data_IF_163651909582
#
_entry.id   IF_163651909582
#
_cell.length_a   1.000
_cell.length_b   1.000
_cell.length_c   1.000
_cell.angle_alpha   90.00
_cell.angle_beta   90.00
_cell.angle_gamma   90.00
#
_symmetry.space_group_name_H-M   'P 1'
#
loop_
_entity.id
_entity.type
_entity.pdbx_description
1 polymer ?
#
# COMPACT_ATOMS: atom_id res chain seq x y z
N UNK A 1 -2.59 6.78 37.46
CA UNK A 1 -2.22 8.52 36.63
C UNK A 1 -3.77 8.97 36.75
N UNK A 2 -4.15 10.07 36.89
CA UNK A 2 -5.03 10.82 36.45
C UNK A 2 -4.57 11.81 35.09
N UNK A 3 -5.84 11.42 34.04
CA UNK A 3 -5.36 11.20 33.12
C UNK A 3 -5.58 13.38 33.11
N UNK A 4 -3.84 13.38 32.24
CA UNK A 4 -2.93 14.63 32.21
C UNK A 4 -4.22 15.80 31.54
N UNK A 5 -4.66 15.09 30.18
CA UNK A 5 -5.16 15.88 29.47
C UNK A 5 -6.19 15.75 28.85
N UNK A 6 -7.59 16.72 28.78
CA UNK A 6 -8.98 16.31 27.54
C UNK A 6 -8.95 16.46 26.71
N UNK A 7 -8.84 15.93 25.66
CA UNK A 7 -9.25 16.19 24.01
C UNK A 7 -10.62 16.08 23.46
N UNK A 8 -11.38 16.17 22.30
CA UNK A 8 -12.50 15.53 22.07
C UNK A 8 -12.42 14.93 21.25
N UNK A 9 -11.38 14.56 20.48
CA UNK A 9 -11.39 12.97 19.87
C UNK A 9 -10.08 12.66 20.27
N UNK A 10 -9.64 11.34 20.57
CA UNK A 10 -8.71 10.59 20.48
C UNK A 10 -8.42 9.44 19.10
N UNK A 11 -7.29 10.34 18.52
CA UNK A 11 -7.24 9.52 17.13
C UNK A 11 -5.72 8.54 17.11
N UNK A 12 -5.93 6.74 17.01
CA UNK A 12 -4.79 6.05 17.21
C UNK A 12 -4.55 6.34 15.81
N UNK A 13 -3.47 5.98 15.21
CA UNK A 13 -2.44 5.79 14.08
C UNK A 13 -2.08 7.29 13.14
N UNK A 14 -1.01 7.79 12.97
CA UNK A 14 -0.81 8.79 12.29
C UNK A 14 -0.55 8.72 10.72
N UNK A 15 -1.13 7.47 9.83
CA UNK A 15 -1.30 7.40 9.07
C UNK A 15 -2.39 8.35 8.15
N UNK A 16 -2.68 7.95 6.64
CA UNK A 16 -4.00 7.98 5.78
C UNK A 16 -4.98 8.53 6.76
N UNK A 17 -5.20 7.66 7.46
CA UNK A 17 -6.89 7.12 8.28
C UNK A 17 -6.83 8.24 9.00
N UNK A 18 -6.18 8.21 10.17
CA UNK A 18 -5.77 8.87 11.35
C UNK A 18 -5.63 10.44 10.98
N UNK A 19 -4.83 10.71 10.92
CA UNK A 19 -4.33 11.91 10.22
C UNK A 19 -5.80 13.14 9.14
N UNK A 20 -6.19 12.08 7.93
CA UNK A 20 -7.24 13.12 6.96
C UNK A 20 -8.37 13.07 8.37
N UNK A 21 -8.85 11.98 9.57
CA UNK A 21 -9.72 12.79 10.12
C UNK A 21 -9.59 13.45 11.33
N UNK A 22 -8.31 13.76 11.49
CA UNK A 22 -7.69 14.70 12.57
C UNK A 22 -7.78 15.93 12.00
N UNK A 23 -7.56 16.11 10.78
CA UNK A 23 -7.65 17.28 9.93
C UNK A 23 -8.88 18.11 9.67
N UNK A 24 -9.73 17.18 9.62
CA UNK A 24 -11.23 17.56 8.57
C UNK A 24 -11.83 17.73 10.34
N UNK A 25 -11.76 17.16 11.50
CA UNK A 25 -12.43 17.38 12.83
C UNK A 25 -11.70 18.61 13.08
N UNK A 26 -10.49 19.20 13.23
CA UNK A 26 -9.95 20.07 13.55
C UNK A 26 -10.34 21.16 12.87
N UNK A 27 -10.42 21.25 11.23
CA UNK A 27 -11.19 22.38 10.82
C UNK A 27 -12.46 22.44 10.72
N UNK A 28 -13.31 21.48 11.46
CA UNK A 28 -14.51 21.86 11.86
C UNK A 28 -14.46 22.23 13.47
N UNK A 29 -13.79 22.78 14.09
CA UNK A 29 -13.51 23.32 15.50
C UNK A 29 -13.07 22.12 16.32
N UNK A 30 -12.34 21.26 16.13
CA UNK A 30 -12.36 20.34 17.54
C UNK A 30 -11.06 20.17 17.76
N UNK A 31 -10.76 19.66 18.46
CA UNK A 31 -9.71 19.29 19.25
C UNK A 31 -9.22 17.74 19.13
N UNK A 32 -8.16 17.45 18.93
CA UNK A 32 -7.60 16.18 18.08
C UNK A 32 -6.76 15.63 18.91
N UNK A 33 -5.91 14.44 19.62
CA UNK A 33 -5.00 14.23 19.93
C UNK A 33 -4.63 12.78 18.86
N UNK A 34 -3.53 12.74 17.86
CA UNK A 34 -3.23 11.92 17.28
C UNK A 34 -1.85 11.24 18.28
N UNK A 35 -1.82 9.41 18.43
CA UNK A 35 -1.50 9.00 19.01
C UNK A 35 -0.33 7.76 17.77
N UNK A 36 0.55 7.58 17.53
CA UNK A 36 1.21 6.54 16.39
C UNK A 36 1.98 5.68 18.17
N UNK A 37 2.14 4.64 17.61
CA UNK A 37 3.47 4.25 18.36
C UNK A 37 5.03 3.99 17.88
N UNK A 38 4.84 4.63 16.33
CA UNK A 38 6.09 5.10 15.66
C UNK A 38 6.62 6.01 15.59
N UNK A 39 7.96 6.44 15.91
CA UNK A 39 8.57 7.71 15.84
C UNK A 39 8.18 8.62 14.85
N UNK A 40 7.40 8.09 14.09
CA UNK A 40 7.65 9.38 12.49
C UNK A 40 5.88 9.23 11.99
N UNK A 41 5.09 10.05 11.25
CA UNK A 41 4.26 10.33 11.13
C UNK A 41 4.07 9.52 9.59
N UNK A 42 2.92 9.58 9.11
CA UNK A 42 2.69 8.92 7.57
C UNK A 42 2.24 7.17 7.72
N UNK A 43 2.34 6.42 8.57
CA UNK A 43 2.19 5.23 8.61
C UNK A 43 3.18 4.71 7.78
N UNK A 44 1.98 3.81 6.86
CA UNK A 44 3.01 3.17 5.48
C UNK A 44 3.40 3.86 4.88
N UNK A 45 2.90 4.60 4.52
CA UNK A 45 3.71 5.93 3.21
C UNK A 45 4.53 6.64 3.78
N UNK A 46 5.08 7.02 5.39
CA UNK A 46 6.54 7.21 5.60
C UNK A 46 7.22 7.25 4.44
N UNK A 47 7.78 8.21 4.01
CA UNK A 47 9.34 8.48 3.29
C UNK A 47 10.44 9.17 4.46
N UNK A 48 11.21 8.80 3.92
CA UNK A 48 12.64 9.87 3.96
C UNK A 48 13.67 10.08 3.08
N UNK A 49 14.53 11.14 3.12
CA UNK A 49 15.61 11.16 2.76
C UNK A 49 16.82 10.80 3.01
N UNK A 50 17.37 9.31 2.78
CA UNK A 50 18.50 8.44 2.90
C UNK A 50 19.76 9.41 2.93
N UNK A 51 20.49 8.84 3.40
CA UNK A 51 21.90 9.07 4.02
C UNK A 51 23.12 9.42 2.23
N UNK A 52 22.41 9.05 1.09
CA UNK A 52 22.93 9.26 -0.04
C UNK A 52 21.97 10.19 -0.53
N UNK A 53 21.00 11.05 -0.12
CA UNK A 53 20.05 12.12 -0.45
C UNK A 53 19.22 11.65 -0.92
N UNK A 54 18.87 10.52 -0.83
CA UNK A 54 17.82 9.70 -2.32
C UNK A 54 16.41 9.61 -1.12
N UNK A 55 15.24 9.96 -1.96
CA UNK A 55 13.77 10.12 -0.83
C UNK A 55 13.77 8.76 -1.35
N UNK A 56 13.26 8.00 0.07
CA UNK A 56 12.86 6.15 0.05
C UNK A 56 11.48 6.36 0.73
N UNK A 57 11.02 5.28 0.40
CA UNK A 57 10.04 4.74 0.92
C UNK A 57 9.86 3.49 1.87
N UNK A 58 9.92 4.05 2.53
CA UNK A 58 10.18 2.66 3.64
C UNK A 58 9.79 1.81 4.23
N UNK A 59 8.55 1.37 3.33
CA UNK A 59 7.50 0.20 3.86
C UNK A 59 6.85 -0.09 2.53
N UNK A 60 7.84 -0.04 1.95
CA UNK A 60 7.32 -0.24 0.29
C UNK A 60 6.72 0.53 -0.43
N UNK A 61 6.84 0.73 -1.79
CA UNK A 61 6.44 1.43 -2.61
C UNK A 61 5.00 2.24 -2.62
N UNK A 62 4.67 3.21 -2.25
CA UNK A 62 3.25 3.86 -2.17
C UNK A 62 3.36 4.87 -3.46
N UNK A 63 2.23 4.71 -4.25
CA UNK A 63 2.32 5.29 -5.33
C UNK A 63 0.64 5.68 -5.35
N UNK A 64 0.26 6.70 -5.41
CA UNK A 64 -0.97 7.64 -5.46
C UNK A 64 -1.98 7.33 -6.44
N UNK A 65 -2.90 6.52 -6.57
CA UNK A 65 -3.57 6.44 -7.43
C UNK A 65 -5.41 7.06 -7.34
N UNK A 66 -6.00 7.51 -8.09
CA UNK A 66 -7.49 7.23 -7.60
C UNK A 66 -7.91 7.73 -9.01
N UNK A 67 -9.52 7.79 -8.66
CA UNK A 67 -10.81 8.35 -10.29
C UNK A 67 -11.13 9.16 -9.41
N UNK A 68 -11.27 9.41 -7.84
CA UNK A 68 -11.88 10.27 -7.96
C UNK A 68 -11.69 12.33 -7.29
N UNK A 69 -12.12 12.69 -8.23
CA UNK A 69 -11.97 14.13 -8.25
C UNK A 69 -11.94 14.73 -6.59
N UNK A 70 -12.56 14.38 -5.91
CA UNK A 70 -12.91 15.10 -4.43
C UNK A 70 -11.62 14.60 -3.83
N UNK A 71 -11.06 13.07 -3.75
CA UNK A 71 -9.54 12.87 -2.99
C UNK A 71 -8.59 13.65 -3.41
N UNK A 72 -8.49 13.49 -5.04
CA UNK A 72 -7.45 14.76 -5.48
C UNK A 72 -7.21 16.06 -4.45
N UNK A 73 -8.23 16.72 -5.19
CA UNK A 73 -8.73 18.16 -4.35
C UNK A 73 -8.50 18.24 -3.19
N UNK A 74 -9.22 17.23 -2.13
CA UNK A 74 -8.67 17.84 -0.54
C UNK A 74 -7.23 17.22 -0.85
N UNK A 75 -6.70 16.47 -1.39
CA UNK A 75 -4.90 16.06 -0.77
C UNK A 75 -4.34 17.40 -1.38
N UNK A 76 -4.80 18.02 -2.99
CA UNK A 76 -4.14 18.88 -3.35
C UNK A 76 -3.75 20.28 -2.20
N UNK A 77 -4.84 20.36 -1.07
CA UNK A 77 -4.21 21.30 -0.27
C UNK A 77 -3.25 21.30 0.67
N UNK A 78 -2.50 19.88 0.89
CA UNK A 78 -1.15 19.80 1.32
C UNK A 78 0.23 19.48 0.36
N UNK A 79 -0.07 19.02 -0.97
CA UNK A 79 0.81 18.79 -1.69
C UNK A 79 0.79 19.22 -3.28
N UNK A 80 1.55 20.11 -3.97
CA UNK A 80 1.75 19.67 -5.39
C UNK A 80 2.22 18.15 -5.83
N UNK A 81 1.63 17.75 -7.07
CA UNK A 81 1.85 16.31 -7.52
C UNK A 81 2.79 16.06 -8.49
N UNK A 82 3.57 15.21 -8.51
CA UNK A 82 4.52 14.66 -9.78
C UNK A 82 3.55 13.58 -10.27
N UNK A 83 2.96 14.01 -11.82
CA UNK A 83 2.91 12.83 -12.17
C UNK A 83 3.38 11.64 -12.98
N UNK A 84 3.37 10.55 -12.70
CA UNK A 84 4.36 9.70 -13.30
C UNK A 84 3.51 8.24 -13.78
N UNK A 85 3.93 8.26 -14.58
CA UNK A 85 3.05 6.82 -14.84
C UNK A 85 3.93 5.47 -14.27
N UNK A 86 3.04 4.83 -13.81
CA UNK A 86 3.70 3.19 -13.12
C UNK A 86 3.76 2.33 -13.52
N UNK A 87 5.10 2.41 -14.26
CA UNK A 87 5.42 0.59 -14.91
C UNK A 87 6.09 0.07 -13.89
N UNK A 88 6.14 -1.54 -14.25
CA UNK A 88 7.04 -2.16 -13.65
C UNK A 88 7.59 -3.32 -14.68
N UNK A 89 8.50 -4.00 -14.22
CA UNK A 89 8.92 -5.49 -15.06
C UNK A 89 8.80 -6.86 -14.09
N UNK A 90 8.95 -7.78 -14.57
CA UNK A 90 9.61 -8.94 -13.85
C UNK A 90 11.06 -9.28 -14.00
N UNK A 91 11.50 -9.76 -13.20
CA UNK A 91 12.33 -10.69 -13.81
C UNK A 91 12.08 -12.08 -13.77
N UNK A 92 12.36 -13.13 -13.94
CA UNK A 92 12.02 -14.22 -14.26
C UNK A 92 13.07 -14.91 -15.05
N UNK A 93 13.36 -16.13 -15.02
CA UNK A 93 14.33 -17.04 -16.00
C UNK A 93 15.76 -16.69 -16.34
N UNK A 94 15.71 -15.94 -15.73
CA UNK A 94 17.62 -15.08 -15.74
C UNK A 94 17.33 -13.72 -16.86
N UNK A 95 15.92 -13.27 -16.92
CA UNK A 95 15.82 -12.09 -17.85
C UNK A 95 14.92 -10.73 -17.03
N UNK A 96 14.93 -9.81 -17.90
CA UNK A 96 13.65 -8.91 -17.17
C UNK A 96 12.33 -9.42 -18.94
N UNK A 97 11.56 -9.03 -18.13
CA UNK A 97 10.46 -9.48 -18.96
C UNK A 97 9.15 -7.71 -18.95
N UNK A 98 8.38 -7.47 -19.70
CA UNK A 98 7.74 -6.49 -20.05
C UNK A 98 5.89 -7.23 -18.92
N UNK A 99 6.05 -6.45 -18.29
CA UNK A 99 4.81 -6.71 -17.10
C UNK A 99 4.08 -5.64 -16.74
N UNK A 100 2.61 -5.77 -16.67
CA UNK A 100 1.62 -6.21 -16.68
C UNK A 100 1.71 -7.12 -18.34
N UNK A 101 1.07 -8.43 -18.22
CA UNK A 101 1.19 -8.91 -19.39
C UNK A 101 0.66 -8.48 -20.24
N UNK A 102 0.82 -8.35 -21.55
CA UNK A 102 0.76 -7.26 -22.68
C UNK A 102 1.47 -8.25 -23.93
N UNK A 103 1.77 -7.47 -25.07
CA UNK A 103 1.89 -7.55 -26.40
C UNK A 103 3.35 -7.84 -26.25
N UNK A 104 4.09 -6.90 -25.23
CA UNK A 104 6.01 -6.94 -25.28
C UNK A 104 5.90 -8.25 -24.87
N UNK A 105 5.16 -8.50 -23.35
CA UNK A 105 5.48 -9.89 -23.18
C UNK A 105 5.39 -11.16 -23.87
N UNK A 106 4.13 -11.09 -24.51
CA UNK A 106 4.14 -12.06 -26.03
C UNK A 106 5.05 -12.36 -27.36
N UNK A 107 5.41 -11.16 -26.98
CA UNK A 107 6.45 -11.00 -28.14
C UNK A 107 8.56 -11.31 -27.54
N UNK A 108 8.50 -11.00 -26.10
CA UNK A 108 9.45 -11.45 -26.13
C UNK A 108 8.99 -13.21 -25.14
N UNK A 109 7.87 -14.23 -25.30
CA UNK A 109 8.03 -15.21 -25.02
C UNK A 109 8.31 -16.17 -26.23
N UNK A 110 7.58 -15.39 -27.06
CA UNK A 110 8.06 -16.13 -28.22
C UNK A 110 9.11 -15.93 -29.13
N UNK A 111 9.86 -14.60 -28.58
CA UNK A 111 11.13 -14.52 -29.22
C UNK A 111 11.16 -13.52 -30.89
N UNK A 112 9.99 -12.90 -31.36
CA UNK A 112 9.72 -12.64 -32.38
C UNK A 112 9.06 -11.45 -32.17
N UNK A 113 9.17 -10.71 -32.81
CA UNK A 113 7.63 -9.43 -33.55
C UNK A 113 6.19 -10.08 -33.50
N UNK A 114 5.26 -9.64 -32.83
CA UNK A 114 3.73 -10.58 -33.35
C UNK A 114 2.87 -9.30 -33.32
N UNK A 115 1.64 -9.18 -34.34
CA UNK A 115 0.59 -8.89 -33.99
C UNK A 115 -0.52 -8.44 -32.71
N UNK A 116 -1.13 -8.02 -32.84
CA UNK A 116 -2.34 -7.89 -31.75
C UNK A 116 -2.89 -9.27 -31.84
N UNK A 117 -3.10 -9.46 -33.27
CA UNK A 117 -4.36 -10.32 -33.15
C UNK A 117 -3.51 -11.97 -33.21
N UNK A 118 -2.00 -11.73 -33.49
CA UNK A 118 -1.52 -13.25 -32.62
C UNK A 118 -1.25 -13.42 -31.51
N UNK A 119 -1.16 -12.38 -30.43
CA UNK A 119 -1.61 -12.50 -29.20
C UNK A 119 -2.58 -13.11 -29.07
N UNK A 120 -4.22 -12.31 -29.33
CA UNK A 120 -5.35 -12.86 -29.25
C UNK A 120 -5.30 -14.47 -29.46
N UNK A 121 -5.23 -14.79 -30.60
CA UNK A 121 -5.28 -15.72 -31.11
C UNK A 121 -4.52 -17.14 -30.33
N UNK A 122 -2.94 -16.32 -29.83
CA UNK A 122 -2.45 -17.52 -28.64
C UNK A 122 -3.13 -17.43 -27.08
N UNK A 123 -3.70 -16.41 -26.76
CA UNK A 123 -4.47 -16.22 -25.50
C UNK A 123 -5.99 -17.20 -25.37
N UNK A 124 -6.45 -16.88 -26.93
CA UNK A 124 -7.46 -18.02 -27.14
C UNK A 124 -7.25 -19.42 -26.56
N UNK A 125 -5.89 -19.91 -27.18
CA UNK A 125 -5.90 -21.02 -27.12
C UNK A 125 -5.26 -21.58 -25.62
N UNK A 126 -4.65 -20.64 -24.98
CA UNK A 126 -3.92 -20.96 -23.79
C UNK A 126 -4.80 -20.65 -22.40
N UNK A 127 -6.27 -20.10 -22.85
CA UNK A 127 -6.62 -19.95 -21.61
C UNK A 127 -7.39 -21.19 -20.53
N UNK A 128 -7.68 -21.27 -19.51
CA UNK A 128 -8.66 -21.97 -19.32
C UNK A 128 -9.68 -21.39 -18.63
N UNK A 129 -10.53 -21.35 -19.39
CA UNK A 129 -11.79 -20.61 -19.01
C UNK A 129 -12.50 -20.90 -18.10
N UNK A 130 -13.30 -20.39 -16.83
CA UNK A 130 -14.01 -20.75 -15.76
C UNK A 130 -15.23 -19.59 -15.73
N UNK A 131 -16.54 -20.08 -15.68
CA UNK A 131 -17.61 -19.32 -16.04
C UNK A 131 -17.57 -18.04 -14.37
N UNK A 132 -17.52 -18.71 -13.76
CA UNK A 132 -17.09 -17.51 -12.20
C UNK A 132 -15.79 -18.12 -11.53
N UNK A 133 -14.66 -17.32 -12.28
CA UNK A 133 -13.64 -17.30 -11.21
C UNK A 133 -13.35 -17.41 -9.72
N UNK A 134 -13.21 -18.61 -8.75
CA UNK A 134 -13.36 -18.43 -7.16
C UNK A 134 -12.19 -18.08 -6.59
N UNK A 135 -11.18 -18.36 -7.39
CA UNK A 135 -9.74 -17.73 -6.71
C UNK A 135 -8.93 -17.29 -7.48
N UNK A 136 -7.92 -16.44 -7.09
CA UNK A 136 -6.71 -16.37 -7.47
C UNK A 136 -6.09 -16.91 -8.66
N UNK A 137 -6.19 -18.40 -8.62
CA UNK A 137 -5.29 -19.07 -9.57
C UNK A 137 -6.74 -19.16 -11.26
N UNK A 138 -8.00 -19.26 -10.41
CA UNK A 138 -8.93 -19.60 -11.56
C UNK A 138 -9.07 -18.60 -12.85
N UNK A 139 -8.62 -16.87 -11.62
CA UNK A 139 -8.23 -15.86 -12.51
C UNK A 139 -7.60 -15.97 -13.25
N UNK A 140 -6.70 -16.04 -12.83
CA UNK A 140 -5.32 -15.80 -13.95
C UNK A 140 -5.51 -16.82 -15.30
N UNK A 141 -5.33 -17.81 -15.14
CA UNK A 141 -5.48 -19.05 -15.92
C UNK A 141 -6.44 -18.70 -16.70
N UNK A 142 -8.01 -18.19 -16.67
CA UNK A 142 -8.74 -17.92 -17.34
C UNK A 142 -8.53 -16.36 -18.36
N UNK A 143 -7.46 -15.56 -17.83
CA UNK A 143 -7.06 -14.73 -18.54
C UNK A 143 -5.52 -14.97 -19.63
N UNK A 144 -4.49 -16.05 -18.96
CA UNK A 144 -3.67 -15.97 -19.86
C UNK A 144 -2.83 -16.63 -20.24
N UNK A 145 -3.68 -17.91 -19.74
CA UNK A 145 -2.95 -19.56 -19.36
C UNK A 145 -2.05 -19.87 -18.08
N UNK A 146 -1.84 -21.29 -18.38
CA UNK A 146 -0.78 -22.24 -17.66
C UNK A 146 0.57 -21.52 -17.51
N UNK A 147 0.86 -21.20 -18.59
CA UNK A 147 2.10 -21.25 -19.05
C UNK A 147 2.73 -19.14 -17.90
N UNK A 148 1.77 -18.86 -18.71
CA UNK A 148 2.31 -17.09 -18.06
C UNK A 148 2.07 -17.16 -16.38
N UNK A 149 0.72 -18.02 -16.06
CA UNK A 149 0.49 -17.90 -14.58
C UNK A 149 1.74 -18.50 -14.27
N UNK A 150 2.00 -19.55 -14.34
CA UNK A 150 3.49 -20.13 -13.80
C UNK A 150 4.88 -19.17 -13.84
N UNK A 151 4.80 -18.28 -14.74
CA UNK A 151 5.86 -17.14 -15.07
C UNK A 151 6.12 -16.28 -14.26
N UNK A 152 4.52 -15.48 -13.94
CA UNK A 152 4.94 -14.69 -13.20
C UNK A 152 3.60 -14.45 -11.99
N UNK A 153 2.98 -15.22 -11.77
CA UNK A 153 2.18 -15.45 -10.77
C UNK A 153 2.25 -16.44 -9.59
N UNK A 154 2.36 -17.95 -9.80
CA UNK A 154 2.58 -18.26 -8.95
C UNK A 154 3.18 -18.54 -8.22
N UNK A 155 4.37 -18.30 -8.39
CA UNK A 155 5.66 -18.05 -7.30
C UNK A 155 5.83 -16.79 -6.78
N UNK A 156 5.58 -15.63 -7.55
CA UNK A 156 5.33 -14.63 -6.75
C UNK A 156 4.56 -14.48 -5.38
N UNK A 157 3.56 -15.30 -5.85
CA UNK A 157 1.50 -15.07 -4.35
C UNK A 157 2.44 -15.79 -3.83
N UNK A 158 2.91 -17.35 -4.00
CA UNK A 158 3.40 -17.87 -2.67
C UNK A 158 4.39 -17.59 -1.92
N UNK A 159 5.52 -16.68 -2.35
CA UNK A 159 5.83 -16.41 -1.50
C UNK A 159 5.54 -15.28 -0.40
N UNK A 160 4.65 -14.04 -1.41
CA UNK A 160 4.26 -12.82 -0.63
C UNK A 160 3.21 -13.60 0.78
N UNK A 161 2.44 -14.36 0.04
CA UNK A 161 1.04 -14.98 1.04
C UNK A 161 1.37 -16.19 1.68
N UNK A 162 2.19 -16.79 1.69
CA UNK A 162 2.42 -18.21 2.10
C UNK A 162 1.36 -19.24 1.86
N UNK A 163 0.57 -18.93 1.01
CA UNK A 163 -0.68 -19.82 0.21
C UNK A 163 -0.51 -20.17 -0.93
N UNK A 164 -1.38 -20.64 -1.60
CA UNK A 164 -1.03 -20.83 -3.05
C UNK A 164 -2.52 -20.74 -3.49
N UNK A 165 -1.96 -19.59 -4.96
CA UNK A 165 -3.03 -18.87 -5.17
C UNK A 165 -4.46 -19.38 -5.71
N UNK A 166 -4.70 -20.91 -5.27
CA UNK A 166 -6.20 -21.59 -5.18
C UNK A 166 -7.17 -21.21 -3.60
N UNK A 167 -6.26 -21.17 -2.89
CA UNK A 167 -6.59 -20.50 -1.36
C UNK A 167 -6.68 -19.07 -1.07
N UNK A 168 -6.54 -18.00 -2.22
CA UNK A 168 -6.37 -16.78 -1.90
C UNK A 168 -8.01 -16.36 -2.91
N UNK A 169 -8.39 -15.12 -2.46
CA UNK A 169 -9.66 -14.27 -3.33
C UNK A 169 -8.94 -14.23 -4.30
N UNK A 170 -10.38 -14.53 -5.58
CA UNK A 170 -9.81 -13.83 -6.84
C UNK A 170 -9.58 -12.44 -7.29
N UNK A 171 -9.68 -11.64 -6.15
CA UNK A 171 -9.21 -10.30 -6.49
C UNK A 171 -7.87 -10.25 -5.90
N UNK A 172 -6.84 -10.94 -5.30
CA UNK A 172 -5.23 -11.03 -4.67
C UNK A 172 -4.64 -11.00 -6.35
N UNK A 173 -4.58 -11.80 -7.39
CA UNK A 173 -4.59 -11.53 -9.30
C UNK A 173 -5.17 -10.90 -9.90
N UNK A 174 -6.90 -11.11 -10.16
CA UNK A 174 -7.36 -10.38 -10.61
C UNK A 174 -7.35 -8.75 -11.11
N UNK A 175 -6.75 -8.22 -9.92
CA UNK A 175 -6.45 -6.68 -10.32
C UNK A 175 -5.80 -6.40 -11.00
N UNK A 176 -4.39 -7.21 -11.50
CA UNK A 176 -3.83 -6.91 -12.48
C UNK A 176 -4.22 -7.04 -13.66
N UNK A 177 -4.27 -6.03 -14.19
CA UNK A 177 -4.70 -5.86 -15.97
C UNK A 177 -4.02 -7.13 -16.64
N UNK A 178 -4.44 -7.24 -17.95
CA UNK A 178 -4.34 -8.02 -19.33
C UNK A 178 -4.38 -7.24 -20.40
N UNK A 179 -3.36 -7.17 -21.18
CA UNK A 179 -3.67 -5.92 -22.23
C UNK A 179 -3.09 -6.69 -23.82
N UNK A 180 -3.72 -6.90 -24.79
CA UNK A 180 -3.26 -7.28 -26.08
C UNK A 180 -2.88 -6.09 -26.75
N UNK A 181 -2.26 -5.02 -26.24
CA UNK A 181 -1.81 -3.97 -27.34
C UNK A 181 -0.74 -3.80 -26.00
N UNK A 182 0.18 -2.80 -26.53
CA UNK A 182 1.77 -2.70 -26.42
C UNK A 182 1.63 -1.30 -24.43
N UNK A 183 0.58 -1.21 -24.05
CA UNK A 183 0.13 -0.64 -23.19
C UNK A 183 1.17 -1.33 -21.95
N UNK A 184 2.04 -0.57 -20.89
CA UNK A 184 2.97 -1.55 -20.20
C UNK A 184 2.74 -1.07 -18.99
N UNK A 185 1.33 0.50 -18.51
CA UNK A 185 1.06 0.88 -17.22
C UNK A 185 0.42 -0.13 -16.34
N UNK A 186 0.87 -0.24 -15.21
CA UNK A 186 0.58 -1.39 -14.06
C UNK A 186 -0.59 -0.65 -13.45
N UNK A 187 -1.31 0.27 -13.27
CA UNK A 187 -2.73 1.02 -12.93
C UNK A 187 -3.48 1.28 -14.08
N UNK A 188 -4.65 1.46 -14.11
CA UNK A 188 -5.57 1.98 -14.72
C UNK A 188 -6.54 3.42 -14.46
N UNK A 189 -6.34 3.75 -13.08
CA UNK A 189 -6.86 4.77 -12.87
C UNK A 189 -6.28 6.05 -13.60
N UNK A 190 -7.25 7.42 -13.48
CA UNK A 190 -7.02 8.14 -14.54
C UNK A 190 -5.91 9.24 -13.42
N UNK A 191 -5.76 9.67 -12.39
CA UNK A 191 -5.25 10.25 -11.63
C UNK A 191 -3.81 9.43 -11.47
N UNK A 192 -2.57 9.44 -11.22
CA UNK A 192 -1.92 8.68 -10.52
C UNK A 192 -0.36 9.78 -10.30
N UNK A 193 -0.27 9.43 -9.19
CA UNK A 193 1.09 10.63 -9.16
C UNK A 193 1.78 10.31 -7.38
N UNK A 194 3.01 10.93 -7.54
CA UNK A 194 3.61 11.07 -5.62
C UNK A 194 3.43 12.71 -5.73
N UNK A 195 3.56 12.88 -4.54
CA UNK A 195 3.17 14.21 -3.72
C UNK A 195 5.17 14.65 -4.31
N UNK A 196 4.96 16.04 -4.51
CA UNK A 196 6.03 16.08 -5.01
C UNK A 196 7.44 16.66 -4.32
N UNK A 197 7.60 16.68 -2.95
CA UNK A 197 8.21 16.73 -1.45
C UNK A 197 8.39 15.25 -0.87
N UNK A 198 7.57 14.14 -1.43
CA UNK A 198 7.14 13.53 -0.50
C UNK A 198 5.95 13.22 0.48
N UNK A 199 5.23 12.31 0.85
CA UNK A 199 4.18 12.06 1.78
C UNK A 199 4.32 12.49 3.42
N UNK A 200 5.80 12.44 3.77
CA UNK A 200 6.14 13.03 4.97
C UNK A 200 6.27 14.79 4.72
N UNK A 201 6.72 15.34 4.14
CA UNK A 201 6.08 16.67 3.39
C UNK A 201 4.82 16.88 3.56
N UNK A 202 3.90 16.12 2.80
CA UNK A 202 3.02 16.19 2.78
C UNK A 202 1.82 16.62 3.85
N UNK A 203 1.79 15.47 4.78
CA UNK A 203 1.41 14.90 6.38
C UNK A 203 1.88 16.51 6.90
N UNK A 204 3.24 17.03 7.27
CA UNK A 204 3.39 18.13 7.68
C UNK A 204 2.98 19.35 7.24
N UNK A 205 2.02 19.75 6.34
CA UNK A 205 1.85 20.85 5.66
C UNK A 205 0.47 20.72 6.35
N UNK A 206 -0.23 19.14 6.18
CA UNK A 206 -1.53 18.59 6.95
C UNK A 206 -1.83 19.27 8.49
N UNK A 207 -0.77 18.92 9.02
CA UNK A 207 -0.32 19.07 10.32
C UNK A 207 -0.25 20.32 10.83
N UNK A 208 0.70 21.31 9.74
CA UNK A 208 0.88 23.01 9.85
C UNK A 208 -0.74 23.79 9.35
N UNK A 209 -1.04 23.20 8.70
CA UNK A 209 -2.53 24.23 8.45
C UNK A 209 -3.47 23.54 9.56
N UNK A 210 -3.32 23.00 10.72
CA UNK A 210 -4.15 22.05 11.26
C UNK A 210 -3.79 22.17 13.19
N UNK A 211 -3.78 23.57 13.73
CA UNK A 211 -3.65 23.65 15.03
C UNK A 211 -4.30 22.90 15.86
N UNK A 212 -5.27 22.48 15.88
CA UNK A 212 -6.18 21.94 16.85
C UNK A 212 -5.93 20.27 16.88
N UNK A 213 -4.79 19.77 16.18
CA UNK A 213 -4.05 18.41 16.55
C UNK A 213 -2.88 18.61 17.09
N UNK A 214 -2.72 17.68 18.34
CA UNK A 214 -1.75 17.45 19.09
C UNK A 214 -1.33 16.14 19.02
N UNK A 215 0.22 16.37 17.55
CA UNK A 215 0.44 14.66 17.67
C UNK A 215 1.50 14.32 18.32
N UNK A 216 1.14 13.01 19.09
CA UNK A 216 1.47 12.14 20.00
C UNK A 216 2.88 10.92 19.28
N UNK A 217 4.03 11.07 18.93
CA UNK A 217 4.81 10.18 18.31
C UNK A 217 5.45 9.40 19.43
N UNK A 218 5.47 8.03 19.38
CA UNK A 218 6.23 7.14 20.27
C UNK A 218 5.14 6.69 21.32
N UNK A 219 3.97 6.91 20.96
CA UNK A 219 3.23 6.34 22.07
C UNK A 219 1.79 5.60 21.08
N UNK A 220 2.26 4.07 22.23
CA UNK A 220 1.01 3.34 21.92
C UNK A 220 -0.39 3.52 22.23
N UNK A 221 -0.96 2.42 22.03
CA UNK A 221 -2.54 2.74 22.08
C UNK A 221 -3.11 2.57 23.85
N UNK A 222 -2.45 1.31 24.42
CA UNK A 222 -2.70 1.54 25.86
C UNK A 222 -2.42 2.86 26.79
N UNK A 223 -0.87 3.35 26.25
CA UNK A 223 -0.48 4.48 27.03
C UNK A 223 -1.63 5.96 26.71
N UNK A 224 -1.78 5.99 25.68
CA UNK A 224 -2.49 7.27 25.30
C UNK A 224 -4.11 7.34 25.54
N UNK A 225 -4.44 5.71 25.84
CA UNK A 225 -5.56 5.89 26.40
C UNK A 225 -6.23 5.97 27.84
N UNK A 226 -5.04 5.62 28.57
CA UNK A 226 -4.60 5.47 29.79
C UNK A 226 -4.33 7.46 30.27
N UNK A 227 -3.89 7.85 29.01
CA UNK A 227 -3.32 9.43 29.01
C UNK A 227 -4.58 10.27 28.68
N UNK A 228 -5.04 10.10 27.97
CA UNK A 228 -6.53 11.22 27.09
C UNK A 228 -7.80 10.91 27.85
N UNK A 229 -8.66 11.64 28.06
CA UNK A 229 -10.04 11.83 27.88
C UNK A 229 -10.35 11.79 26.97
N UNK A 230 -11.36 11.26 26.50
CA UNK A 230 -11.67 11.81 25.05
C UNK A 230 -13.38 11.67 25.22
N UNK A 231 -14.21 12.00 23.88
CA UNK A 231 -15.71 12.03 23.60
C UNK A 231 -15.31 10.83 22.59
N UNK A 232 -14.73 10.48 21.72
CA UNK A 232 -14.98 9.31 20.80
C UNK A 232 -13.63 9.13 20.29
N UNK A 233 -13.29 7.44 20.00
CA UNK A 233 -11.94 6.75 20.13
C UNK A 233 -11.89 7.02 18.25
N UNK A 234 -11.01 7.35 17.57
CA UNK A 234 -11.22 6.70 16.22
C UNK A 234 -9.64 5.74 16.09
N UNK A 235 -10.27 4.29 15.57
CA UNK A 235 -8.63 3.61 15.74
C UNK A 235 -8.60 2.75 14.59
N UNK A 236 -7.48 2.89 14.11
CA UNK A 236 -7.00 2.56 13.04
C UNK A 236 -5.55 1.36 12.84
N UNK A 237 -5.52 0.74 14.23
CA UNK A 237 -4.36 0.01 14.41
C UNK A 237 -5.18 -1.34 14.01
N UNK A 238 -4.57 -2.92 14.06
CA UNK A 238 -5.45 -4.07 14.09
C UNK A 238 -6.43 -3.95 15.51
N UNK A 239 -7.56 -4.53 14.55
CA UNK A 239 -8.65 -4.69 15.28
C UNK A 239 -8.80 -5.56 16.55
N UNK A 240 -7.96 -6.64 16.42
CA UNK A 240 -7.33 -7.78 17.41
C UNK A 240 -6.61 -7.14 18.43
N UNK A 241 -5.82 -6.55 18.06
CA UNK A 241 -4.79 -5.87 19.19
C UNK A 241 -5.60 -4.60 19.84
N UNK A 242 -6.56 -4.22 19.07
CA UNK A 242 -7.71 -3.01 20.00
C UNK A 242 -8.31 -4.23 21.24
N UNK A 243 -8.83 -5.54 20.89
CA UNK A 243 -9.62 -6.29 21.76
C UNK A 243 -8.62 -7.12 22.46
N UNK A 244 -7.31 -7.32 22.73
CA UNK A 244 -6.53 -7.84 23.38
C UNK A 244 -5.99 -9.59 22.76
N UNK A 245 -6.48 -9.02 21.93
CA UNK A 245 -6.70 -11.01 21.29
C UNK A 245 -7.49 -11.70 21.81
N UNK A 246 -8.50 -11.30 22.54
CA UNK A 246 -9.11 -12.27 23.11
C UNK A 246 -9.86 -13.82 22.40
N UNK A 247 -9.84 -13.22 20.89
CA UNK A 247 -10.44 -14.11 20.21
C UNK A 247 -9.72 -15.02 19.36
N UNK A 248 -8.11 -14.50 19.69
CA UNK A 248 -6.89 -15.02 19.14
C UNK A 248 -6.63 -13.92 18.05
N UNK A 249 -5.28 -14.12 17.49
CA UNK A 249 -4.96 -13.37 16.76
C UNK A 249 -5.31 -13.71 15.08
N UNK A 250 -5.55 -12.61 14.61
CA UNK A 250 -6.28 -12.62 13.09
C UNK A 250 -4.65 -13.10 12.26
N UNK A 251 -4.97 -13.65 11.59
CA UNK A 251 -3.80 -13.97 10.28
C UNK A 251 -3.47 -12.73 9.48
N UNK A 252 -2.75 -11.98 9.61
CA UNK A 252 -1.78 -11.06 8.85
C UNK A 252 -0.30 -11.63 8.23
N UNK A 253 0.12 -10.81 6.89
CA UNK A 253 1.38 -10.70 6.51
C UNK A 253 2.03 -9.91 6.84
N UNK A 254 3.65 -9.75 7.05
CA UNK A 254 4.59 -8.95 7.71
C UNK A 254 5.19 -8.91 6.45
N UNK A 255 6.20 -7.60 6.30
CA UNK A 255 7.50 -7.52 5.42
C UNK A 255 8.37 -6.71 6.41
N UNK A 256 9.90 -7.99 5.12
CA UNK A 256 11.03 -6.86 5.98
C UNK A 256 11.49 -6.30 5.05
N UNK A 257 12.20 -5.02 5.27
CA UNK A 257 13.22 -4.03 3.81
C UNK A 257 14.44 -3.88 3.93
N UNK A 258 15.20 -4.45 3.07
CA UNK A 258 16.40 -3.91 2.66
C UNK A 258 16.90 -3.11 2.13
N UNK A 259 17.11 -1.58 2.33
CA UNK A 259 17.72 -0.82 1.58
C UNK A 259 19.21 -0.59 1.34
N UNK A 260 19.50 -0.37 0.15
CA UNK A 260 21.07 -0.54 0.00
C UNK A 260 20.99 0.67 -1.60
N UNK A 261 22.22 1.34 -0.90
CA UNK A 261 22.82 2.51 -1.95
C UNK A 261 23.67 2.15 -2.72
N UNK A 262 23.74 2.96 -3.89
CA UNK A 262 24.67 2.85 -5.03
C UNK A 262 24.62 4.26 -5.34
N UNK A 263 26.36 4.58 -5.76
CA UNK A 263 26.97 5.61 -6.55
C UNK A 263 28.11 5.16 -7.38
N UNK A 264 28.25 6.34 -8.05
CA UNK A 264 29.55 6.58 -8.96
C UNK A 264 29.76 5.17 -9.83
N UNK A 265 31.19 4.49 -9.48
CA UNK A 265 31.40 3.19 -10.65
C UNK A 265 30.22 2.07 -10.54
N UNK A 266 29.80 2.03 -9.24
CA UNK A 266 28.82 1.00 -9.48
C UNK A 266 27.56 1.21 -10.57
N UNK A 267 27.24 2.25 -10.43
CA UNK A 267 26.32 2.64 -11.25
C UNK A 267 26.25 2.65 -12.70
N UNK A 268 27.35 2.96 -12.60
CA UNK A 268 27.83 3.00 -14.47
C UNK A 268 27.90 1.58 -14.86
N UNK A 269 28.37 0.57 -13.95
CA UNK A 269 28.47 -1.07 -14.34
C UNK A 269 26.69 -1.28 -15.00
N UNK A 270 26.29 -0.76 -13.86
CA UNK A 270 24.42 -1.17 -14.65
C UNK A 270 23.59 -0.66 -15.14
N UNK A 271 25.09 0.61 -16.23
CA UNK A 271 23.72 1.25 -17.49
C UNK A 271 22.97 -0.16 -18.60
N UNK A 272 23.80 -0.88 -19.36
CA UNK A 272 23.78 -1.71 -19.59
C UNK A 272 22.27 -2.66 -19.38
N UNK A 273 21.95 -2.74 -18.22
CA UNK A 273 20.91 -3.14 -17.37
C UNK A 273 19.52 -2.53 -17.18
N UNK A 274 20.02 -1.37 -16.53
CA UNK A 274 18.92 -0.19 -16.25
C UNK A 274 18.56 0.59 -17.36
N UNK A 275 19.13 0.51 -18.55
CA UNK A 275 18.81 1.22 -19.43
C UNK A 275 18.74 2.99 -19.63
N UNK A 276 19.64 2.96 -18.47
CA UNK A 276 19.98 4.68 -18.43
C UNK A 276 21.04 4.91 -16.97
N UNK A 277 21.84 6.04 -17.33
CA UNK A 277 22.47 6.44 -16.28
C UNK A 277 22.09 6.80 -14.74
N UNK A 278 23.21 6.44 -13.32
CA UNK A 278 22.15 7.05 -12.58
C UNK A 278 21.23 5.89 -11.74
N UNK A 279 20.94 5.17 -12.47
CA UNK A 279 19.53 4.32 -12.09
C UNK A 279 20.49 2.26 -11.54
N UNK A 280 20.14 1.62 -10.98
CA UNK A 280 20.08 0.63 -10.64
C UNK A 280 19.72 -0.30 -11.67
N UNK A 281 18.27 -0.27 -11.90
CA UNK A 281 16.83 -1.21 -12.32
C UNK A 281 16.00 -0.23 -13.73
N UNK A 282 15.68 -1.23 -14.79
CA UNK A 282 15.16 -0.65 -15.46
C UNK A 282 13.73 0.22 -15.64
N UNK A 283 13.13 -0.26 -14.09
CA UNK A 283 11.40 0.01 -13.79
C UNK A 283 11.57 0.78 -12.28
N UNK A 284 11.11 1.13 -12.14
CA UNK A 284 10.93 1.59 -10.70
C UNK A 284 10.53 0.55 -9.80
N UNK A 285 9.89 -0.54 -9.98
CA UNK A 285 9.19 -2.03 -9.40
C UNK A 285 9.93 -2.99 -10.50
N UNK A 286 10.55 -4.44 -9.98
CA UNK A 286 10.95 -5.25 -10.46
C UNK A 286 10.21 -6.97 -9.53
N UNK A 287 9.07 -7.17 -10.09
CA UNK A 287 8.89 -8.18 -9.75
C UNK A 287 9.88 -9.52 -9.64
N UNK A 288 10.12 -10.48 -8.76
CA UNK A 288 10.87 -11.43 -8.84
C UNK A 288 10.27 -12.73 -8.27
N UNK A 289 9.11 -13.65 -9.28
CA UNK A 289 8.76 -14.59 -8.83
C UNK A 289 8.94 -15.86 -8.87
N UNK A 290 10.33 -15.85 -9.31
CA UNK A 290 11.50 -17.09 -9.34
C UNK A 290 11.57 -17.74 -7.81
N UNK A 291 11.21 -18.70 -7.32
CA UNK A 291 11.11 -18.88 -5.73
C UNK A 291 12.17 -19.50 -5.42
N UNK A 292 13.55 -19.53 -6.05
CA UNK A 292 15.35 -19.46 -5.83
C UNK A 292 15.70 -17.73 -5.31
N UNK A 293 14.95 -16.61 -5.22
CA UNK A 293 14.83 -15.17 -5.03
C UNK A 293 14.28 -15.12 -3.72
N UNK A 294 14.85 -14.75 -2.61
CA UNK A 294 14.55 -14.81 -1.65
C UNK A 294 13.18 -13.76 -1.16
N UNK A 295 13.29 -12.63 -2.19
CA UNK A 295 12.53 -11.18 -2.21
C UNK A 295 11.47 -11.55 -3.15
N UNK A 296 10.29 -10.82 -3.31
CA UNK A 296 9.25 -10.81 -3.89
C UNK A 296 9.63 -9.38 -4.85
N UNK A 297 10.30 -8.23 -4.63
CA UNK A 297 10.10 -7.60 -6.09
C UNK A 297 11.30 -6.50 -5.03
N UNK A 298 12.10 -5.69 -6.14
CA UNK A 298 12.71 -4.66 -5.67
C UNK A 298 12.72 -3.59 -5.94
N UNK A 299 12.32 -2.14 -5.36
CA UNK A 299 12.15 -0.95 -5.36
C UNK A 299 12.82 0.20 -5.86
N UNK A 300 13.11 0.89 -6.83
CA UNK A 300 13.83 2.21 -6.97
C UNK A 300 12.88 3.05 -7.40
N UNK A 301 12.74 3.93 -5.92
CA UNK A 301 11.51 4.76 -6.31
C UNK A 301 12.25 6.07 -6.66
N UNK A 302 13.31 6.36 -7.27
CA UNK A 302 14.16 7.84 -7.74
C UNK A 302 13.26 7.53 -9.29
N UNK A 303 12.68 6.59 -9.95
CA UNK A 303 12.55 6.70 -11.41
C UNK A 303 11.30 7.27 -11.39
N UNK A 304 10.39 7.34 -10.22
CA UNK A 304 9.18 8.18 -9.82
C UNK A 304 9.43 9.56 -9.23
N UNK A 305 9.97 10.19 -8.27
CA UNK A 305 10.87 10.83 -7.99
C UNK A 305 11.00 11.97 -8.20
N UNK A 306 11.58 12.04 -9.79
CA UNK A 306 12.32 12.49 -10.56
C UNK A 306 13.97 13.74 -9.72
N UNK A 307 14.34 12.92 -8.48
CA UNK A 307 15.15 13.72 -7.88
C UNK A 307 16.80 13.50 -9.06
N UNK A 308 17.30 14.52 -8.93
CA UNK A 308 18.30 14.88 -9.69
C UNK A 308 19.69 14.63 -8.43
N UNK A 309 19.90 13.76 -8.17
CA UNK A 309 21.00 12.87 -7.81
C UNK A 309 22.17 11.67 -8.11
N UNK A 310 23.14 11.59 -7.55
CA UNK A 310 24.37 10.96 -8.55
C UNK A 310 23.98 9.45 -7.67
N UNK A 311 23.55 9.28 -6.64
CA UNK A 311 23.00 8.10 -5.91
C UNK A 311 21.80 7.64 -6.26
N UNK A 312 21.66 6.43 -5.98
CA UNK A 312 20.49 5.88 -5.76
C UNK A 312 20.13 4.60 -4.90
N UNK A 313 18.81 4.32 -4.65
CA UNK A 313 18.96 3.67 -3.51
C UNK A 313 17.73 2.80 -3.85
N UNK A 314 17.86 1.62 -3.64
CA UNK A 314 17.02 0.23 -3.68
C UNK A 314 16.88 -0.50 -2.66
N UNK A 315 15.50 -1.03 -2.37
CA UNK A 315 14.61 -1.40 -1.11
C UNK A 315 14.31 -2.64 -2.46
N UNK A 316 14.67 -3.80 -1.07
CA UNK A 316 14.11 -5.13 -1.50
C UNK A 316 13.16 -5.40 -0.43
N UNK A 317 12.15 -5.92 -0.84
CA UNK A 317 11.12 -6.33 -0.46
C UNK A 317 10.91 -8.08 0.04
N UNK A 318 11.20 -8.05 1.50
CA UNK A 318 11.13 -10.04 1.89
C UNK A 318 10.04 -10.33 2.31
N UNK A 319 8.91 -10.91 2.11
CA UNK A 319 7.79 -11.12 2.71
C UNK A 319 8.13 -12.31 4.44
N UNK A 320 7.57 -11.59 5.06
CA UNK A 320 7.69 -12.04 6.50
C UNK A 320 6.47 -12.94 6.90
N UNK A 321 6.77 -14.09 7.79
CA UNK A 321 5.38 -14.17 8.81
C UNK A 321 5.23 -13.24 9.76
N UNK A 322 3.73 -12.54 9.98
CA UNK A 322 3.68 -12.15 11.23
C UNK A 322 3.11 -12.98 12.60
N UNK A 323 3.64 -12.10 13.56
CA UNK A 323 3.45 -12.76 15.25
C UNK A 323 2.85 -11.10 15.79
N UNK A 324 2.09 -11.33 16.80
CA UNK A 324 1.55 -10.51 18.05
C UNK A 324 2.80 -9.35 18.24
N UNK A 325 2.62 -8.55 18.31
CA UNK A 325 3.85 -7.37 18.61
C UNK A 325 5.23 -7.14 17.20
N UNK A 326 4.79 -7.68 16.78
CA UNK A 326 5.15 -7.43 14.88
C UNK A 326 4.41 -6.31 14.38
N UNK A 327 4.62 -5.98 13.00
CA UNK A 327 4.45 -4.88 12.42
C UNK A 327 3.17 -5.79 11.09
N UNK A 328 1.75 -5.60 11.36
CA UNK A 328 1.00 -5.68 10.13
C UNK A 328 0.89 -5.32 8.98
N UNK A 329 1.19 -5.78 8.24
CA UNK A 329 1.03 -5.00 6.58
C UNK A 329 -0.14 -5.61 5.95
N UNK A 330 -0.43 -6.66 5.66
CA UNK A 330 -1.68 -7.07 5.16
C UNK A 330 -2.67 -8.21 5.62
N UNK A 331 -3.91 -7.81 5.85
CA UNK A 331 -4.90 -8.77 6.07
C UNK A 331 -4.80 -10.07 5.08
N UNK A 332 -4.77 -11.25 5.67
CA UNK A 332 -4.60 -12.03 4.74
C UNK A 332 -5.97 -12.69 3.65
N UNK A 333 -6.16 -12.65 2.26
CA UNK A 333 -7.41 -12.71 2.24
C UNK A 333 -7.80 -13.79 1.53
N UNK A 334 -8.16 -14.72 2.38
CA UNK A 334 -8.56 -15.98 2.16
C UNK A 334 -9.87 -15.85 3.32
N UNK A 335 -10.68 -17.09 2.66
CA UNK A 335 -12.11 -17.41 3.57
C UNK A 335 -11.87 -17.69 4.99
N UNK A 336 -10.92 -18.35 5.56
CA UNK A 336 -10.72 -18.70 7.04
C UNK A 336 -10.57 -17.64 8.00
N UNK A 337 -9.74 -16.47 7.45
CA UNK A 337 -9.44 -14.97 7.72
C UNK A 337 -10.50 -14.61 7.80
N UNK A 338 -11.27 -14.34 6.82
CA UNK A 338 -12.53 -13.40 6.92
C UNK A 338 -13.45 -13.96 7.68
N UNK A 339 -13.52 -15.01 7.94
CA UNK A 339 -14.51 -15.85 8.91
C UNK A 339 -14.19 -15.46 10.18
N UNK A 340 -12.83 -15.95 10.78
CA UNK A 340 -11.96 -15.04 12.37
C UNK A 340 -12.51 -13.80 12.34
N UNK A 341 -12.06 -12.87 11.10
CA UNK A 341 -12.38 -11.25 11.91
C UNK A 341 -13.74 -10.84 11.47
N UNK A 342 -15.23 -11.45 11.37
CA UNK A 342 -16.56 -11.66 11.56
C UNK A 342 -16.78 -11.84 13.13
N UNK A 343 -15.74 -12.21 13.67
CA UNK A 343 -16.50 -12.32 15.29
C UNK A 343 -16.11 -10.77 16.06
N UNK A 344 -14.42 -10.43 15.16
CA UNK A 344 -13.84 -9.03 15.77
C UNK A 344 -14.71 -8.10 15.12
N UNK A 345 -15.54 -8.02 14.04
CA UNK A 345 -16.25 -7.21 13.35
C UNK A 345 -17.53 -7.03 14.77
N UNK A 346 -17.93 -7.67 14.84
CA UNK A 346 -19.43 -8.09 15.96
C UNK A 346 -18.78 -7.66 17.26
N UNK A 347 -17.55 -7.85 17.85
CA UNK A 347 -17.51 -7.13 18.77
C UNK A 347 -17.50 -5.34 18.52
N UNK A 348 -16.60 -5.19 17.47
CA UNK A 348 -16.45 -3.61 17.16
C UNK A 348 -17.58 -3.05 16.88
N UNK A 349 -18.88 -3.42 16.18
CA UNK A 349 -20.01 -2.84 16.22
C UNK A 349 -20.92 -2.80 17.86
N UNK A 350 -20.04 -3.99 18.65
CA UNK A 350 -20.65 -3.51 19.74
C UNK A 350 -20.26 -1.97 20.81
N UNK A 351 -19.16 -1.76 20.41
CA UNK A 351 -18.36 -0.34 20.89
C UNK A 351 -19.01 0.79 20.64
N UNK A 352 -18.89 1.57 21.87
CA UNK A 352 -20.09 2.78 21.88
C UNK A 352 -18.84 3.64 21.71
N UNK A 353 -18.79 5.19 21.14
CA UNK A 353 -17.91 6.04 20.90
C UNK A 353 -16.73 5.48 20.27
N UNK A 354 -16.23 4.76 19.51
CA UNK A 354 -15.21 4.26 18.76
C UNK A 354 -16.00 3.71 17.32
N UNK A 355 -14.90 4.99 16.53
CA UNK A 355 -14.81 4.07 15.39
C UNK A 355 -13.35 3.66 14.34
N UNK A 356 -14.07 2.38 13.81
CA UNK A 356 -12.81 1.42 13.45
C UNK A 356 -12.68 1.56 11.80
N UNK A 357 -11.59 2.54 11.46
CA UNK A 357 -10.96 2.65 10.27
C UNK A 357 -9.93 2.36 9.78
N UNK A 358 -9.43 2.26 8.27
CA UNK A 358 -8.34 1.90 7.96
C UNK A 358 -8.48 0.48 8.05
N UNK A 359 -7.04 0.01 6.54
CA UNK A 359 -6.60 -1.47 6.66
C UNK A 359 -6.73 -2.33 7.52
N UNK A 360 -6.55 -1.96 9.04
CA UNK A 360 -6.25 -3.41 9.86
C UNK A 360 -7.24 -3.18 10.56
N UNK A 361 -8.14 -1.81 10.93
CA UNK A 361 -9.07 -1.89 11.47
C UNK A 361 -10.27 -2.58 10.68
N UNK A 362 -10.68 -2.32 9.78
CA UNK A 362 -11.25 -3.18 9.14
C UNK A 362 -10.97 -4.45 8.48
N UNK A 363 -9.57 -4.69 8.44
CA UNK A 363 -9.56 -6.08 7.74
C UNK A 363 -9.80 -6.28 6.57
N UNK A 364 -9.31 -5.18 5.46
CA UNK A 364 -9.34 -5.13 4.28
C UNK A 364 -8.32 -4.56 3.58
N UNK A 365 -8.25 -5.08 2.18
CA UNK A 365 -7.02 -4.53 1.51
C UNK A 365 -7.57 -3.73 1.03
N UNK A 366 -7.04 -2.37 1.82
CA UNK A 366 -7.49 -1.18 0.76
C UNK A 366 -6.04 -0.02 0.05
N UNK A 367 -6.08 0.40 -1.00
CA UNK A 367 -5.66 0.99 -1.32
C UNK A 367 -5.74 2.46 -0.88
N UNK A 368 -4.77 3.86 -0.78
CA UNK A 368 -4.62 4.56 -0.21
C UNK A 368 -5.78 5.43 -0.38
N UNK A 369 -6.22 5.89 -1.76
CA UNK A 369 -7.30 6.59 -1.47
C UNK A 369 -8.77 5.84 -1.35
N UNK A 370 -8.81 4.97 -0.98
CA UNK A 370 -10.05 3.68 -0.60
C UNK A 370 -9.86 4.52 1.02
N UNK A 371 -8.69 4.35 1.59
CA UNK A 371 -8.34 5.04 3.13
C UNK A 371 -8.98 6.14 2.96
N UNK A 372 -8.52 7.62 2.44
CA UNK A 372 -8.75 8.71 2.02
C UNK A 372 -10.15 9.12 1.94
N UNK A 373 -11.14 7.95 1.18
CA UNK A 373 -12.51 7.82 1.24
C UNK A 373 -13.25 7.87 2.71
N UNK A 374 -12.67 6.92 2.88
CA UNK A 374 -13.65 5.99 4.23
C UNK A 374 -13.42 7.18 5.27
N UNK A 375 -12.11 7.68 5.70
CA UNK A 375 -11.34 8.83 6.32
C UNK A 375 -12.35 10.07 6.53
N UNK A 376 -12.76 10.80 5.23
CA UNK A 376 -13.22 11.63 4.60
C UNK A 376 -14.55 11.36 5.38
N UNK A 377 -15.29 10.47 5.05
CA UNK A 377 -16.87 10.14 5.28
C UNK A 377 -17.18 9.80 6.69
N UNK A 378 -16.10 8.86 7.48
CA UNK A 378 -15.96 8.93 8.85
C UNK A 378 -15.75 10.29 9.62
N UNK A 379 -15.31 11.18 8.98
CA UNK A 379 -14.87 12.43 9.28
C UNK A 379 -16.25 13.93 9.59
N UNK A 380 -16.80 13.43 8.31
CA UNK A 380 -18.69 14.14 8.07
C UNK A 380 -19.38 13.78 9.18
N UNK A 381 -19.49 12.06 8.80
CA UNK A 381 -19.82 11.67 9.98
C UNK A 381 -20.30 11.90 11.51
N UNK A 382 -18.92 11.95 12.31
CA UNK A 382 -18.52 12.33 13.36
C UNK A 382 -18.92 14.15 13.59
N UNK A 383 -18.81 14.57 12.55
CA UNK A 383 -19.36 16.29 12.79
C UNK A 383 -20.61 16.44 12.70
N UNK A 384 -21.29 15.37 12.05
CA UNK A 384 -22.90 15.14 11.92
C UNK A 384 -23.24 14.86 13.56
N UNK A 385 -22.72 14.23 13.63
CA UNK A 385 -22.82 13.36 15.12
C UNK A 385 -22.66 14.29 15.79
N UNK A 386 -21.43 15.11 16.22
CA UNK A 386 -21.38 16.33 17.67
C UNK A 386 -21.41 17.33 17.40
N UNK A 387 -21.82 17.69 16.14
CA UNK A 387 -21.84 19.29 15.38
C UNK A 387 -20.49 19.92 15.32
N UNK A 388 -20.60 21.24 15.54
CA UNK A 388 -19.27 22.06 15.31
C UNK A 388 -18.61 21.67 16.68
N UNK A 389 -17.35 22.28 16.73
CA UNK A 389 -16.86 22.21 17.89
C UNK A 389 -16.76 23.85 18.07
N UNK A 390 -16.91 23.75 19.62
CA UNK A 390 -17.03 25.46 20.06
C UNK A 390 -15.99 26.05 19.99
N UNK A 391 -15.64 27.15 19.48
CA UNK A 391 -14.48 27.84 19.52
C UNK A 391 -14.20 28.32 20.97
#
# INVERSE_FOLDING_TARGET
MQPDTSTDFLIIGAGFAGLVVAERLAAAGWRCVVADRRQHMGGNAYDEVDRAGVLVHRYGPHYFRTNSPRIVEYLSRFTGWREVAYTIKSFARGRFWSFPVNLNTFEELIGKPAATADFENWLAQAREPHETPRNSEEVIVSQVGRELYRLFFEGYTLKQWRRHPRELDASVCGRIPVRTNRDDHYLTESFQALPDRGYTAMFGRLLESSPGIDLRLGMDFAEARARFRHRHLVFTGAVDEYFGYRLGALPYRSLRFEAESFAGAALAERVGISGKPGFWQPAMQVNYPDPEVPFTRIVEIKHATGQQVDATTIVREFPADWQPGGEPFYPIPAPDARAAYQAYAALAEAERDVSFIGRLATYRYYNMDQVVGMALAEAERLVETYGKGGG
#
